data_IF_160079762314
#
_entry.id   IF_160079762314
#
_cell.length_a   1.000
_cell.length_b   1.000
_cell.length_c   1.000
_cell.angle_alpha   90.00
_cell.angle_beta   90.00
_cell.angle_gamma   90.00
#
_symmetry.space_group_name_H-M   'P 1'
#
loop_
_entity.id
_entity.type
_entity.pdbx_description
1 polymer ?
#
# COMPACT_ATOMS: atom_id res chain seq x y z
N UNK A 1 -10.23 6.47 1.79
CA UNK A 1 -11.54 6.71 0.58
C UNK A 1 -11.78 5.78 0.35
N UNK A 2 -12.89 4.75 1.32
CA UNK A 2 -14.12 4.18 1.58
C UNK A 2 -14.98 4.96 0.47
N UNK A 3 -15.80 4.71 -0.05
CA UNK A 3 -17.25 4.65 -0.85
C UNK A 3 -16.77 5.84 -1.96
N UNK A 4 -15.38 5.88 -2.15
CA UNK A 4 -14.87 6.73 -3.62
C UNK A 4 -14.50 5.59 -4.74
N UNK A 5 -15.54 6.37 -6.13
CA UNK A 5 -15.01 5.41 -7.35
C UNK A 5 -13.75 5.70 -7.34
N UNK A 6 -13.19 4.52 -7.93
CA UNK A 6 -11.59 4.24 -7.98
C UNK A 6 -11.40 3.48 -9.27
N UNK A 7 -9.95 3.95 -9.96
CA UNK A 7 -9.61 2.42 -10.68
C UNK A 7 -8.95 1.77 -9.74
N UNK A 8 -8.30 0.50 -10.14
CA UNK A 8 -7.47 -0.17 -9.08
C UNK A 8 -6.50 -0.67 -9.64
N UNK A 9 -5.22 -0.57 -9.46
CA UNK A 9 -3.71 -1.45 -10.68
C UNK A 9 -3.12 -2.20 -9.53
N UNK A 10 -3.66 -3.48 -8.99
CA UNK A 10 -3.04 -4.30 -8.95
C UNK A 10 -1.27 -4.81 -9.62
N UNK A 11 -0.25 -4.59 -8.90
CA UNK A 11 1.00 -5.01 -9.27
C UNK A 11 1.29 -6.42 -8.81
N UNK A 12 2.03 -6.72 -9.29
CA UNK A 12 2.30 -8.58 -9.21
C UNK A 12 3.55 -8.43 -8.68
N UNK A 13 3.74 -9.46 -7.32
CA UNK A 13 4.97 -9.81 -6.46
C UNK A 13 4.73 -9.41 -4.97
N UNK A 14 5.28 -10.26 -4.08
CA UNK A 14 5.06 -9.82 -2.31
C UNK A 14 5.99 -10.95 -1.58
N UNK A 15 6.93 -10.28 -1.05
CA UNK A 15 8.23 -10.84 -0.30
C UNK A 15 7.17 -11.01 1.11
N UNK A 16 5.84 -10.31 1.41
CA UNK A 16 5.88 -10.02 2.97
C UNK A 16 5.35 -11.54 3.53
N UNK A 17 4.97 -12.26 2.42
CA UNK A 17 4.26 -13.84 3.10
C UNK A 17 3.44 -13.29 4.25
N UNK A 18 2.43 -13.27 3.88
CA UNK A 18 1.17 -13.06 5.17
C UNK A 18 0.32 -14.75 4.70
N UNK A 19 0.07 -15.25 6.40
CA UNK A 19 -0.21 -15.97 6.01
C UNK A 19 -1.97 -16.58 5.98
N UNK A 20 -2.87 -15.52 6.21
CA UNK A 20 -4.13 -15.33 5.54
C UNK A 20 -4.22 -13.83 4.74
N UNK A 21 -3.56 -14.09 3.79
CA UNK A 21 -3.53 -13.00 2.48
C UNK A 21 -4.52 -13.56 1.47
N UNK A 22 -5.67 -12.45 1.36
CA UNK A 22 -6.65 -12.53 0.65
C UNK A 22 -6.60 -13.11 -0.79
N UNK A 23 -5.65 -12.15 -1.69
CA UNK A 23 -4.76 -12.08 -3.09
C UNK A 23 -3.56 -12.37 -2.81
N UNK A 24 -3.75 -13.43 -2.34
CA UNK A 24 -2.27 -15.13 -2.97
C UNK A 24 -2.05 -15.00 -4.28
N UNK A 25 -3.09 -14.95 -4.66
CA UNK A 25 -2.68 -14.94 -6.33
C UNK A 25 -1.60 -13.51 -7.07
N UNK A 26 -1.70 -12.79 -6.26
CA UNK A 26 -1.15 -11.51 -6.29
C UNK A 26 0.60 -11.37 -5.94
N UNK A 27 0.87 -12.26 -5.44
CA UNK A 27 2.47 -12.85 -4.76
C UNK A 27 3.32 -13.25 -5.70
N UNK A 28 2.88 -13.67 -6.75
CA UNK A 28 3.49 -14.42 -7.84
C UNK A 28 4.15 -13.38 -9.24
N UNK A 29 5.28 -12.80 -9.09
CA UNK A 29 5.77 -11.98 -9.94
C UNK A 29 5.62 -12.05 -11.48
N UNK A 30 5.33 -13.39 -11.70
CA UNK A 30 5.19 -13.93 -12.68
C UNK A 30 3.64 -13.79 -13.30
N UNK A 31 2.81 -13.67 -12.70
CA UNK A 31 1.75 -13.94 -12.98
C UNK A 31 0.48 -13.08 -13.20
N UNK A 32 1.26 -12.10 -13.71
CA UNK A 32 0.57 -10.49 -14.17
C UNK A 32 0.96 -10.20 -15.73
N UNK A 33 0.37 -8.91 -16.65
CA UNK A 33 0.90 -9.05 -17.62
C UNK A 33 1.89 -7.79 -17.77
N UNK A 34 3.09 -7.80 -18.11
CA UNK A 34 3.70 -6.92 -18.17
C UNK A 34 3.35 -5.87 -19.23
N UNK A 35 3.52 -4.63 -18.79
CA UNK A 35 2.50 -3.07 -19.38
C UNK A 35 3.06 -1.75 -18.84
N UNK A 36 3.37 -1.05 -19.91
CA UNK A 36 4.04 -0.19 -19.96
C UNK A 36 2.71 1.25 -19.12
N UNK A 37 3.49 1.84 -17.92
CA UNK A 37 2.67 2.99 -17.08
C UNK A 37 1.29 3.60 -18.11
N UNK A 38 1.82 4.36 -19.45
CA UNK A 38 1.09 4.74 -20.62
C UNK A 38 -0.69 3.52 -20.62
N UNK A 39 0.10 2.55 -20.80
CA UNK A 39 -0.95 1.59 -21.04
C UNK A 39 -2.43 1.27 -19.75
N UNK A 40 -1.46 1.29 -19.22
CA UNK A 40 -2.29 1.15 -17.85
C UNK A 40 -3.10 2.86 -17.86
N UNK A 41 -2.96 4.01 -17.96
CA UNK A 41 -3.88 4.73 -18.11
C UNK A 41 -4.88 4.65 -19.26
N UNK A 42 -4.08 4.12 -20.32
CA UNK A 42 -5.17 3.85 -21.69
C UNK A 42 -6.66 3.13 -21.04
N UNK A 43 -6.47 1.77 -20.47
CA UNK A 43 -7.11 0.90 -19.96
C UNK A 43 -7.73 1.67 -18.87
N UNK A 44 -7.41 2.40 -17.94
CA UNK A 44 -8.24 2.97 -16.53
C UNK A 44 -9.02 3.38 -17.42
N UNK A 45 -8.59 4.66 -18.43
CA UNK A 45 -9.60 5.46 -18.87
C UNK A 45 -10.68 4.85 -19.67
N UNK A 46 -10.29 3.94 -20.30
CA UNK A 46 -11.41 2.98 -20.97
C UNK A 46 -12.37 2.70 -20.17
N UNK A 47 -12.49 2.10 -19.18
CA UNK A 47 -13.61 1.43 -18.12
C UNK A 47 -14.53 3.50 -17.43
N UNK A 48 -14.06 3.93 -17.98
CA UNK A 48 -14.78 5.36 -17.57
C UNK A 48 -13.70 6.69 -16.47
N UNK A 49 -14.74 7.18 -16.23
CA UNK A 49 -13.56 8.26 -15.44
C UNK A 49 -13.96 7.94 -13.94
N UNK A 50 -12.58 7.93 -13.10
CA UNK A 50 -12.67 8.26 -11.96
C UNK A 50 -11.45 9.12 -11.33
N UNK A 51 -12.14 9.85 -10.15
CA UNK A 51 -11.58 10.77 -9.36
C UNK A 51 -10.34 10.08 -8.68
N UNK A 52 -10.50 9.24 -7.95
CA UNK A 52 -9.04 8.12 -7.54
C UNK A 52 -8.20 7.08 -8.32
N UNK A 53 -6.93 6.50 -8.68
CA UNK A 53 -6.11 5.82 -8.61
C UNK A 53 -5.52 5.28 -7.52
N UNK A 54 -6.02 4.06 -6.68
CA UNK A 54 -5.57 3.47 -6.25
C UNK A 54 -4.40 1.73 -6.69
N UNK A 55 -2.74 1.98 -6.25
CA UNK A 55 -2.21 1.08 -6.36
C UNK A 55 -1.84 0.46 -5.34
N UNK A 56 -1.97 -1.07 -5.73
CA UNK A 56 -2.29 -1.86 -4.37
C UNK A 56 -1.43 -3.43 -5.54
N UNK A 57 -0.89 -4.28 -4.40
CA UNK A 57 -0.72 -5.82 -4.94
C UNK A 57 0.49 -6.11 -4.84
N UNK A 58 0.91 -6.98 -5.04
CA UNK A 58 1.29 -7.47 -4.05
C UNK A 58 1.74 -6.89 -2.74
N UNK A 59 3.50 -6.39 -3.20
CA UNK A 59 3.45 -5.16 -1.91
C UNK A 59 4.40 -4.01 -3.20
N UNK A 60 3.67 -3.14 -3.65
CA UNK A 60 3.62 -2.25 -4.47
C UNK A 60 5.11 -1.93 -4.53
N UNK A 61 5.48 -1.46 -3.50
CA UNK A 61 7.12 -1.24 -2.88
C UNK A 61 8.56 -1.73 -3.31
N UNK A 62 7.85 -3.57 -3.66
CA UNK A 62 8.71 -4.22 -4.12
C UNK A 62 8.57 -4.37 -5.49
N UNK A 63 7.95 -3.38 -6.31
CA UNK A 63 7.65 -3.31 -7.75
C UNK A 63 8.36 -2.41 -8.36
N UNK A 64 9.42 -2.67 -9.25
CA UNK A 64 10.44 -1.90 -9.72
C UNK A 64 9.69 -0.45 -10.75
N UNK A 65 8.45 -1.21 -11.16
CA UNK A 65 7.65 0.11 -12.01
C UNK A 65 7.13 1.20 -11.23
N UNK A 66 7.17 0.76 -9.64
CA UNK A 66 6.03 1.44 -9.16
C UNK A 66 6.33 3.20 -9.16
N UNK A 67 7.78 3.62 -8.87
CA UNK A 67 8.14 5.05 -9.28
C UNK A 67 7.40 5.53 -10.49
N UNK A 68 7.61 4.95 -11.42
CA UNK A 68 7.55 5.70 -13.09
C UNK A 68 5.71 5.56 -13.21
N UNK A 69 5.25 4.60 -12.86
CA UNK A 69 3.65 4.36 -12.50
C UNK A 69 3.26 5.89 -11.76
N UNK A 70 3.42 5.78 -10.67
CA UNK A 70 3.54 6.97 -9.79
C UNK A 70 3.55 8.32 -10.24
N UNK A 71 4.55 8.82 -11.22
CA UNK A 71 4.97 9.52 -12.03
C UNK A 71 3.73 10.36 -13.21
N UNK A 72 3.37 9.24 -13.92
CA UNK A 72 2.12 9.62 -14.86
C UNK A 72 0.80 9.59 -14.05
N UNK A 73 0.93 8.90 -12.98
CA UNK A 73 -0.61 8.82 -11.75
C UNK A 73 -0.88 10.20 -11.41
N UNK A 74 0.38 10.88 -10.77
CA UNK A 74 -0.02 12.07 -10.92
C UNK A 74 -0.26 13.34 -11.76
N UNK A 75 0.34 13.05 -12.91
CA UNK A 75 -0.14 14.05 -13.91
C UNK A 75 -1.17 13.71 -14.74
N UNK A 76 -1.98 12.50 -14.19
CA UNK A 76 -3.75 12.90 -14.88
C UNK A 76 -4.89 12.06 -13.71
N UNK A 77 -4.45 12.07 -12.45
CA UNK A 77 -5.55 11.84 -11.84
C UNK A 77 -5.74 12.61 -10.74
N UNK A 78 -6.89 12.92 -10.29
CA UNK A 78 -7.23 14.52 -8.88
C UNK A 78 -6.46 13.76 -7.77
N UNK A 79 -6.39 12.71 -7.52
CA UNK A 79 -6.15 12.11 -6.14
C UNK A 79 -5.90 10.39 -6.84
N UNK A 80 -3.98 10.30 -6.01
CA UNK A 80 -3.37 8.56 -5.86
C UNK A 80 -3.32 8.29 -4.62
N UNK A 81 -3.63 7.04 -4.26
CA UNK A 81 -3.32 6.19 -3.33
C UNK A 81 -2.61 5.34 -3.62
N UNK A 82 -1.90 4.60 -2.63
CA UNK A 82 -1.29 3.43 -2.59
C UNK A 82 -1.07 2.66 -1.28
N UNK A 83 -1.54 1.29 -1.44
CA UNK A 83 -1.82 0.65 -0.42
C UNK A 83 -0.46 -0.58 -0.15
N UNK A 84 -0.04 -0.35 0.57
CA UNK A 84 1.46 -1.21 0.81
C UNK A 84 1.23 -1.53 2.26
N UNK A 85 1.92 -2.92 2.41
CA UNK A 85 2.57 -3.36 4.43
C UNK A 85 3.38 -2.35 4.72
N UNK A 86 3.94 -1.47 3.81
CA UNK A 86 5.19 -0.78 4.75
C UNK A 86 6.86 -0.63 4.84
N UNK A 87 7.14 -2.16 4.18
CA UNK A 87 8.46 -2.96 4.47
C UNK A 87 9.43 -1.83 4.07
N UNK A 88 8.98 -0.41 3.36
CA UNK A 88 10.07 0.53 2.93
C UNK A 88 9.38 1.83 3.15
N UNK A 89 10.54 2.89 3.36
CA UNK A 89 9.97 3.98 3.22
C UNK A 89 9.02 4.44 2.20
N UNK A 90 8.17 5.96 1.82
CA UNK A 90 7.41 6.19 1.45
C UNK A 90 8.39 6.75 0.16
N UNK A 91 8.30 6.03 -0.76
CA UNK A 91 8.81 6.69 -2.31
C UNK A 91 9.19 8.10 -3.07
N UNK A 92 8.23 8.67 -2.33
CA UNK A 92 7.53 10.14 -2.53
C UNK A 92 6.65 10.69 -2.21
N UNK A 93 7.03 11.70 -1.94
CA UNK A 93 6.47 12.82 -0.73
C UNK A 93 5.90 14.07 -2.09
N UNK A 94 3.85 13.65 -2.20
CA UNK A 94 3.65 14.81 -2.68
C UNK A 94 1.83 14.75 -2.10
N UNK A 95 1.63 16.36 -2.53
CA UNK A 95 0.12 16.77 -2.41
C UNK A 95 -1.31 15.85 -2.38
N UNK A 96 -1.01 15.22 -3.62
CA UNK A 96 -2.06 14.38 -4.64
C UNK A 96 -1.80 12.63 -3.75
N UNK A 97 -0.66 12.37 -3.74
CA UNK A 97 -0.82 10.83 -3.29
C UNK A 97 -0.61 10.96 -1.66
N UNK A 98 -1.36 9.81 -1.42
CA UNK A 98 -2.28 9.26 -0.37
C UNK A 98 -1.38 7.84 -0.07
N UNK A 99 -1.02 7.12 1.40
CA UNK A 99 -0.53 6.07 1.81
C UNK A 99 -1.52 5.71 2.76
N UNK A 100 -2.08 4.22 2.54
CA UNK A 100 -2.33 3.53 3.54
C UNK A 100 -2.03 2.84 3.85
N UNK A 101 -1.12 2.52 4.74
CA UNK A 101 0.15 1.52 5.27
C UNK A 101 -0.46 0.63 6.32
N UNK A 102 -0.19 -0.36 5.95
CA UNK A 102 -0.76 -1.85 6.66
C UNK A 102 0.29 -2.49 7.52
N UNK A 103 1.00 -1.93 8.35
CA UNK A 103 2.39 -2.63 9.08
C UNK A 103 1.54 -4.02 9.54
N UNK A 104 2.12 -5.36 8.98
CA UNK A 104 1.72 -6.77 9.51
C UNK A 104 1.83 -6.76 11.05
N UNK A 105 1.21 -7.63 11.90
CA UNK A 105 1.50 -7.94 13.42
C UNK A 105 1.93 -9.56 13.39
N UNK A 106 2.70 -9.62 13.65
CA UNK A 106 3.60 -10.86 14.38
C UNK A 106 2.76 -12.43 13.78
N UNK A 107 1.13 -11.89 14.11
CA UNK A 107 0.24 -13.39 13.95
C UNK A 107 0.32 -13.13 12.30
N UNK A 108 0.18 -12.40 11.49
CA UNK A 108 0.33 -11.95 10.29
C UNK A 108 0.81 -12.85 9.60
N UNK A 109 2.52 -12.93 9.82
CA UNK A 109 3.69 -13.42 9.23
C UNK A 109 5.08 -12.94 10.00
N UNK A 110 5.61 -14.04 9.72
CA UNK A 110 6.80 -14.06 10.26
C UNK A 110 7.93 -13.26 10.28
N UNK A 111 7.81 -12.58 8.69
CA UNK A 111 8.60 -11.23 8.98
C UNK A 111 8.26 -9.82 8.84
N UNK A 112 6.91 -10.22 10.48
CA UNK A 112 6.68 -8.98 10.42
C UNK A 112 7.48 -7.44 11.02
N UNK A 113 8.74 -7.48 11.01
CA UNK A 113 9.64 -6.41 11.50
C UNK A 113 10.05 -5.69 10.25
N UNK A 114 9.81 -6.17 9.02
CA UNK A 114 10.24 -5.38 7.98
C UNK A 114 9.87 -4.21 7.85
N UNK A 115 7.69 -4.81 7.86
CA UNK A 115 7.33 -3.47 8.39
C UNK A 115 7.08 -2.47 8.95
N UNK A 116 7.81 -2.60 10.35
CA UNK A 116 7.40 -2.08 11.54
C UNK A 116 8.76 -1.23 11.68
N UNK A 117 10.26 -1.35 11.29
CA UNK A 117 11.37 -1.02 10.83
C UNK A 117 11.21 0.74 9.87
N UNK A 118 10.41 0.55 9.22
CA UNK A 118 10.06 1.37 8.04
C UNK A 118 9.15 2.81 8.99
N UNK A 119 8.29 2.19 9.94
CA UNK A 119 7.28 3.16 10.79
C UNK A 119 7.21 4.88 11.30
N UNK A 120 8.50 4.72 11.24
CA UNK A 120 9.47 6.66 11.12
C UNK A 120 9.07 6.98 9.95
N UNK A 121 9.82 6.66 8.95
CA UNK A 121 9.44 7.47 7.88
C UNK A 121 7.93 7.31 7.11
N UNK A 122 6.93 6.46 7.69
CA UNK A 122 5.40 6.61 7.63
C UNK A 122 4.85 7.89 8.72
N UNK A 123 5.50 7.49 9.49
CA UNK A 123 5.20 9.09 10.55
C UNK A 123 5.56 10.39 9.62
N UNK A 124 6.27 10.58 9.48
CA UNK A 124 6.87 11.63 8.86
C UNK A 124 6.52 11.83 7.49
N UNK A 125 5.36 10.98 6.52
CA UNK A 125 4.77 11.04 5.87
C UNK A 125 3.36 11.65 5.92
N UNK A 126 3.08 13.42 5.74
CA UNK A 126 1.69 13.74 6.36
C UNK A 126 0.61 13.24 5.64
N UNK A 127 1.20 12.72 4.43
CA UNK A 127 -0.47 11.91 3.35
C UNK A 127 -0.78 10.61 3.87
N UNK A 128 0.64 10.07 4.71
CA UNK A 128 0.25 8.37 5.21
C UNK A 128 -1.17 8.26 6.46
N UNK A 129 -2.02 7.45 6.53
CA UNK A 129 -3.04 6.67 7.07
C UNK A 129 -2.26 5.35 7.63
N UNK A 130 -2.35 4.54 8.98
CA UNK A 130 -1.78 3.39 9.22
C UNK A 130 -3.24 3.16 9.54
N UNK A 131 -3.56 1.76 8.36
CA UNK A 131 -4.99 0.89 8.65
C UNK A 131 -4.23 -1.15 9.03
N UNK A 132 -4.22 -0.56 10.13
CA UNK A 132 -3.87 -2.01 11.27
C UNK A 132 -5.37 -2.97 11.24
N UNK A 133 -4.71 -4.38 10.56
CA UNK A 133 -5.69 -5.73 10.29
C UNK A 133 -5.73 -5.80 12.04
N UNK A 134 -6.57 -6.21 12.84
CA UNK A 134 -6.45 -7.35 13.75
C UNK A 134 -7.80 -7.78 14.06
N UNK A 135 -7.38 -8.81 14.20
CA UNK A 135 -8.01 -10.23 14.72
C UNK A 135 -8.34 -10.56 16.22
N UNK A 136 -7.94 -12.13 16.32
CA UNK A 136 -7.92 -12.39 17.70
C UNK A 136 -7.10 -12.06 18.65
N UNK A 137 -6.76 -12.34 19.96
CA UNK A 137 -5.47 -12.36 20.86
C UNK A 137 -4.41 -13.11 20.13
N UNK A 138 -3.20 -12.86 20.01
CA UNK A 138 -2.88 -11.47 20.74
C UNK A 138 -3.18 -10.10 19.77
N UNK A 139 -3.66 -10.44 18.74
CA UNK A 139 -3.09 -9.20 17.71
C UNK A 139 -3.70 -7.67 18.37
N UNK A 140 -4.80 -7.41 19.14
CA UNK A 140 -4.85 -6.50 20.02
C UNK A 140 -4.07 -5.90 20.53
N UNK A 141 -3.12 -5.99 21.42
CA UNK A 141 -1.81 -6.11 22.23
C UNK A 141 -0.70 -5.64 21.39
N UNK A 142 -0.50 -6.50 20.45
CA UNK A 142 0.90 -6.44 19.28
C UNK A 142 0.46 -4.63 18.55
N UNK A 143 -0.71 -4.57 18.04
CA UNK A 143 -1.47 -3.15 17.60
C UNK A 143 -1.04 -2.31 18.45
N UNK A 144 -1.14 -2.02 19.74
CA UNK A 144 -1.12 -1.09 20.65
C UNK A 144 0.50 -0.97 20.65
N UNK A 145 1.44 -2.18 20.97
CA UNK A 145 2.54 -1.96 21.08
C UNK A 145 3.70 -1.43 20.20
N UNK A 146 2.88 -1.65 18.48
CA UNK A 146 2.89 -1.09 17.19
C UNK A 146 2.99 0.67 17.46
N UNK A 147 1.92 0.55 17.65
CA UNK A 147 1.22 2.50 18.70
C UNK A 147 2.49 2.99 19.05
N UNK A 148 2.84 2.59 20.58
CA UNK A 148 3.69 2.67 21.37
C UNK A 148 5.04 2.95 20.93
N UNK A 149 5.29 1.63 20.77
CA UNK A 149 6.84 1.91 19.80
C UNK A 149 7.39 2.50 19.13
N UNK A 150 6.49 3.00 18.26
CA UNK A 150 6.72 3.81 16.50
C UNK A 150 6.14 4.96 16.88
N UNK A 151 5.38 5.59 17.95
CA UNK A 151 4.60 6.93 18.23
C UNK A 151 3.60 6.89 16.91
N UNK A 152 2.74 5.84 16.60
CA UNK A 152 2.18 6.68 15.68
C UNK A 152 0.97 7.36 16.01
N UNK A 153 0.43 8.16 14.88
CA UNK A 153 -0.27 9.62 15.50
C UNK A 153 -1.87 8.78 15.67
N UNK A 154 -2.34 8.65 16.68
CA UNK A 154 -3.86 8.52 16.51
C UNK A 154 -4.89 9.16 15.63
N UNK A 155 -4.36 9.90 15.47
CA UNK A 155 -5.06 10.43 14.18
C UNK A 155 -5.41 10.03 12.55
N UNK A 156 -4.16 9.45 12.41
CA UNK A 156 -3.76 8.89 11.73
C UNK A 156 -3.53 7.49 11.48
N UNK A 157 -4.57 6.60 12.57
CA UNK A 157 -4.30 4.85 12.87
C UNK A 157 -6.08 4.63 12.91
#
# INVERSE_FOLDING_TARGET
SAGTPAHFVRLQGCGVGCHWCDTKYSGDAGGGRAMAASEIWNEARALGDAPLLVVTGGEPLEHPGLAALLGLALERWPRVEVETSGIGPPPLSHARLFYNVSPKLPAATPGWERSWRSSAAWVDEPNATFKIVVGDPPDPDDALRLIAEHRLPAARV
#
